data_IF_078215300623
#
_entry.id   IF_078215300623
#
_cell.length_a   1.000
_cell.length_b   1.000
_cell.length_c   1.000
_cell.angle_alpha   90.00
_cell.angle_beta   90.00
_cell.angle_gamma   90.00
#
_symmetry.space_group_name_H-M   'P 1'
#
loop_
_entity.id
_entity.type
_entity.pdbx_description
1 polymer ?
#
# COMPACT_ATOMS: atom_id res chain seq x y z
N UNK A 1 3.65 -21.99 -21.71
CA UNK A 1 2.72 -21.72 -21.11
C UNK A 1 3.93 -19.95 -21.09
N UNK A 2 2.88 -18.59 -21.47
CA UNK A 2 3.86 -17.69 -21.40
C UNK A 2 3.61 -16.91 -19.72
N UNK A 3 4.44 -16.42 -18.66
CA UNK A 3 4.10 -15.96 -17.41
C UNK A 3 5.04 -14.48 -17.40
N UNK A 4 4.24 -13.62 -17.07
CA UNK A 4 4.99 -12.07 -16.86
C UNK A 4 4.73 -11.52 -14.85
N UNK A 5 5.70 -11.58 -14.21
CA UNK A 5 4.96 -10.98 -13.09
C UNK A 5 5.76 -8.91 -13.77
N UNK A 6 4.13 -8.61 -13.15
CA UNK A 6 4.72 -7.21 -12.94
C UNK A 6 4.75 -6.32 -12.07
N UNK A 7 5.64 -5.64 -11.62
CA UNK A 7 5.98 -4.85 -10.20
C UNK A 7 5.57 -3.33 -10.43
N UNK A 8 4.85 -2.98 -9.07
CA UNK A 8 5.08 -1.80 -8.56
C UNK A 8 5.74 -1.46 -7.80
N UNK A 9 7.15 -0.77 -8.00
CA UNK A 9 7.86 -0.76 -6.90
C UNK A 9 7.11 0.51 -5.79
N UNK A 10 6.24 1.20 -6.14
CA UNK A 10 6.10 2.19 -4.79
C UNK A 10 4.76 1.91 -4.16
N UNK A 11 3.99 0.62 -4.35
CA UNK A 11 3.27 0.03 -3.90
C UNK A 11 3.48 -1.38 -3.35
N UNK A 12 4.64 -1.59 -3.67
CA UNK A 12 5.18 -3.05 -3.62
C UNK A 12 4.29 -3.85 -4.08
N UNK A 13 3.36 -3.53 -5.25
CA UNK A 13 2.41 -5.16 -5.27
C UNK A 13 3.13 -5.83 -6.51
N UNK A 14 2.35 -6.81 -6.56
CA UNK A 14 2.88 -7.75 -7.63
C UNK A 14 1.37 -7.89 -8.91
N UNK A 15 1.36 -7.78 -9.57
CA UNK A 15 0.54 -8.64 -10.60
C UNK A 15 0.98 -9.41 -12.09
N UNK A 16 0.07 -10.51 -12.31
CA UNK A 16 0.21 -11.85 -12.98
C UNK A 16 -0.45 -11.70 -14.35
N UNK A 17 0.73 -12.00 -15.59
CA UNK A 17 0.00 -11.91 -16.48
C UNK A 17 0.57 -13.40 -17.36
N UNK A 18 -0.75 -14.26 -17.13
CA UNK A 18 -0.18 -15.58 -18.10
C UNK A 18 -0.70 -15.66 -19.46
N UNK A 19 -0.30 -16.38 -19.89
CA UNK A 19 -0.72 -16.49 -21.47
C UNK A 19 -0.24 -18.06 -21.68
N UNK A 20 -1.67 -18.12 -22.71
CA UNK A 20 -1.30 -19.34 -23.58
C UNK A 20 -0.96 -18.99 -24.66
N UNK A 21 0.38 -18.95 -25.18
CA UNK A 21 1.06 -18.82 -26.34
C UNK A 21 0.66 -19.27 -27.62
N UNK A 22 -0.34 -20.90 -27.54
CA UNK A 22 -0.79 -22.06 -28.63
C UNK A 22 -2.72 -20.96 -29.21
N UNK A 23 -3.04 -20.37 -28.20
CA UNK A 23 -4.56 -19.59 -28.68
C UNK A 23 -4.62 -18.32 -28.76
N UNK A 24 -3.39 -17.79 -27.95
CA UNK A 24 -3.47 -15.93 -27.85
C UNK A 24 -4.14 -15.47 -26.89
N UNK A 25 -4.64 -16.48 -26.09
CA UNK A 25 -5.75 -16.34 -24.71
C UNK A 25 -4.70 -15.87 -23.57
N UNK A 26 -5.21 -14.65 -22.32
CA UNK A 26 -4.48 -14.52 -21.42
C UNK A 26 -5.21 -14.55 -20.25
N UNK A 27 -4.55 -14.32 -19.15
CA UNK A 27 -5.48 -13.94 -17.67
C UNK A 27 -4.40 -13.26 -16.85
N UNK A 28 -5.14 -11.95 -16.27
CA UNK A 28 -4.01 -11.03 -15.54
C UNK A 28 -4.72 -11.39 -14.29
N UNK A 29 -3.87 -11.53 -12.70
CA UNK A 29 -4.00 -11.99 -11.76
C UNK A 29 -3.78 -9.99 -11.11
N UNK A 30 -4.13 -10.10 -10.04
CA UNK A 30 -3.84 -8.60 -9.52
C UNK A 30 -4.44 -7.33 -10.29
N UNK A 31 -4.64 -7.24 -11.20
CA UNK A 31 -4.48 -5.56 -11.99
C UNK A 31 -4.64 -4.59 -10.98
N UNK A 32 -3.78 -3.96 -10.94
CA UNK A 32 -3.79 -2.78 -11.11
C UNK A 32 -5.29 -1.63 -11.92
N UNK A 33 -5.94 -0.55 -11.38
CA UNK A 33 -7.21 0.01 -12.24
C UNK A 33 -5.96 0.81 -14.08
N UNK A 34 -4.64 0.91 -13.51
CA UNK A 34 -4.14 1.37 -14.97
C UNK A 34 -3.93 -0.01 -15.53
N UNK A 35 -4.64 -0.35 -16.36
CA UNK A 35 -4.62 -1.70 -17.36
C UNK A 35 -3.88 -1.15 -18.23
N UNK A 36 -3.28 -0.31 -18.98
CA UNK A 36 -2.64 -0.07 -20.20
C UNK A 36 -1.28 -0.94 -19.91
N UNK A 37 -0.64 -1.24 -19.14
CA UNK A 37 0.52 -1.75 -18.73
C UNK A 37 0.03 -3.05 -18.83
N UNK A 38 -0.46 -3.52 -18.61
CA UNK A 38 -1.03 -5.59 -18.80
C UNK A 38 -1.24 -5.19 -20.15
N UNK A 39 -2.23 -4.53 -21.43
CA UNK A 39 -2.51 -4.46 -21.86
C UNK A 39 -1.70 -4.51 -23.39
N UNK A 40 -0.23 -3.91 -23.08
CA UNK A 40 0.24 -3.67 -24.17
C UNK A 40 1.55 -4.76 -23.80
N UNK A 41 2.20 -5.37 -23.00
CA UNK A 41 2.49 -5.99 -22.60
C UNK A 41 2.15 -7.59 -23.23
N UNK A 42 0.85 -7.71 -23.26
CA UNK A 42 -0.45 -8.94 -24.11
C UNK A 42 0.31 -8.91 -25.35
N UNK A 43 0.26 -7.49 -26.20
CA UNK A 43 0.08 -7.14 -27.23
C UNK A 43 1.71 -7.03 -27.59
N UNK A 44 2.04 -6.63 -26.69
CA UNK A 44 3.94 -7.07 -27.72
C UNK A 44 4.06 -8.84 -27.76
N UNK A 45 3.70 -9.37 -27.01
CA UNK A 45 3.93 -10.97 -26.73
C UNK A 45 2.51 -11.91 -27.74
N UNK A 46 1.80 -11.00 -28.41
CA UNK A 46 0.96 -11.65 -29.41
C UNK A 46 -0.33 -12.89 -28.53
N UNK A 47 -0.52 -11.88 -27.16
CA UNK A 47 -1.86 -12.35 -26.25
C UNK A 47 -2.95 -11.28 -26.61
N UNK A 48 -3.57 -11.82 -26.01
CA UNK A 48 -4.95 -10.90 -25.82
C UNK A 48 -5.48 -11.09 -24.17
N UNK A 49 -6.04 -10.41 -23.67
CA UNK A 49 -6.35 -10.49 -22.16
C UNK A 49 -7.85 -10.74 -21.95
N UNK A 50 -8.63 -12.23 -21.87
CA UNK A 50 -9.55 -12.73 -22.53
C UNK A 50 -10.54 -12.80 -20.92
N UNK A 51 -9.59 -12.76 -20.06
CA UNK A 51 -9.91 -13.07 -18.59
C UNK A 51 -8.96 -12.03 -17.41
N UNK A 52 -9.19 -11.77 -16.08
CA UNK A 52 -9.07 -10.90 -15.15
C UNK A 52 -9.68 -11.99 -14.13
N UNK A 53 -8.74 -11.49 -12.70
CA UNK A 53 -9.01 -11.95 -11.29
C UNK A 53 -8.34 -11.30 -10.51
N UNK A 54 -9.07 -11.54 -9.43
CA UNK A 54 -8.00 -11.39 -7.87
C UNK A 54 -8.11 -12.50 -6.92
N UNK A 55 -6.85 -12.01 -6.14
CA UNK A 55 -7.22 -13.26 -4.81
C UNK A 55 -7.96 -12.67 -3.89
N UNK A 56 -8.59 -11.76 -3.65
CA UNK A 56 -8.99 -10.87 -2.71
C UNK A 56 -9.39 -9.39 -2.71
N UNK A 57 -10.96 -8.53 -2.01
CA UNK A 57 -10.93 -7.32 -1.87
C UNK A 57 -9.42 -6.35 -1.48
N UNK A 58 -8.67 -5.52 -2.30
CA UNK A 58 -7.43 -4.87 -1.67
C UNK A 58 -7.48 -4.08 -1.04
N UNK A 59 -6.73 -3.78 0.01
CA UNK A 59 -6.72 -2.89 0.63
C UNK A 59 -5.75 -1.29 0.83
N UNK A 60 -5.28 -1.75 -0.49
CA UNK A 60 -4.14 -0.92 -0.82
C UNK A 60 -3.95 -0.21 -1.90
N UNK A 61 -4.57 -0.14 -2.71
CA UNK A 61 -4.95 -0.31 -4.17
C UNK A 61 -6.33 -0.71 -4.57
N UNK A 62 -6.51 0.30 -5.90
CA UNK A 62 -7.64 -0.04 -6.52
C UNK A 62 -7.62 -1.01 -7.82
N UNK A 63 -8.25 -1.98 -7.89
CA UNK A 63 -8.36 -3.32 -8.67
C UNK A 63 -8.75 -2.31 -10.34
N UNK A 64 -8.18 -3.32 -11.31
CA UNK A 64 -8.14 -3.38 -12.40
C UNK A 64 -9.41 -4.29 -12.99
N UNK A 65 -9.89 -5.27 -11.90
CA UNK A 65 -11.19 -5.77 -12.69
C UNK A 65 -12.06 -5.10 -13.38
N UNK A 66 -12.68 -3.80 -12.67
CA UNK A 66 -13.87 -3.44 -13.30
C UNK A 66 -13.11 -2.53 -14.73
N UNK A 67 -12.60 -2.16 -14.93
CA UNK A 67 -11.64 -1.64 -16.08
C UNK A 67 -11.56 -2.69 -17.14
N UNK A 68 -11.32 -3.83 -17.19
CA UNK A 68 -11.21 -5.29 -18.00
C UNK A 68 -12.76 -5.27 -18.07
N UNK A 69 -13.51 -5.32 -17.53
CA UNK A 69 -15.47 -5.62 -17.25
C UNK A 69 -16.01 -4.79 -18.33
N UNK A 70 -15.13 -3.64 -18.07
CA UNK A 70 -15.79 -2.51 -18.99
C UNK A 70 -15.26 -2.39 -20.59
N UNK A 71 -13.57 -2.34 -20.38
CA UNK A 71 -12.96 -2.36 -21.91
C UNK A 71 -12.81 -3.94 -22.54
N UNK A 72 -13.94 -4.26 -23.25
CA UNK A 72 -13.88 -5.22 -23.84
C UNK A 72 -13.73 -6.63 -23.51
N UNK A 73 -15.11 -7.59 -23.13
CA UNK A 73 -15.42 -9.01 -23.31
C UNK A 73 -14.54 -9.89 -22.17
N UNK A 74 -13.62 -9.69 -21.59
CA UNK A 74 -13.30 -10.14 -20.40
C UNK A 74 -13.71 -10.95 -19.35
N UNK A 75 -13.74 -12.25 -18.84
CA UNK A 75 -14.85 -12.85 -18.00
C UNK A 75 -13.97 -12.38 -16.61
N UNK A 76 -14.68 -12.01 -15.85
CA UNK A 76 -14.16 -11.76 -14.33
C UNK A 76 -14.20 -12.77 -13.70
N UNK A 77 -13.33 -13.55 -12.99
CA UNK A 77 -13.51 -14.28 -11.68
C UNK A 77 -13.18 -13.52 -10.47
N UNK A 78 -13.98 -13.99 -9.41
CA UNK A 78 -14.36 -13.13 -8.60
C UNK A 78 -14.30 -14.61 -7.25
N UNK A 79 -13.63 -14.16 -5.92
CA UNK A 79 -13.92 -14.92 -5.13
C UNK A 79 -15.60 -14.63 -4.69
N UNK A 80 -16.44 -16.27 -4.15
CA UNK A 80 -17.59 -16.36 -4.24
C UNK A 80 -17.81 -16.90 -2.48
N UNK A 81 -16.62 -16.54 -1.80
CA UNK A 81 -16.41 -17.01 -0.13
C UNK A 81 -16.35 -16.01 0.64
N UNK A 82 -16.74 -15.02 0.28
CA UNK A 82 -16.51 -14.15 1.39
C UNK A 82 -17.70 -13.72 2.34
N UNK A 83 -18.94 -14.44 1.70
CA UNK A 83 -20.63 -14.08 2.62
C UNK A 83 -20.75 -13.17 2.14
N UNK A 84 -21.67 -12.35 3.09
CA UNK A 84 -22.31 -11.30 2.91
C UNK A 84 -21.64 -10.22 3.39
N UNK A 85 -20.88 -9.76 4.10
CA UNK A 85 -19.89 -9.20 4.55
C UNK A 85 -18.64 -8.37 3.48
N UNK A 86 -18.23 -9.60 3.02
CA UNK A 86 -17.20 -9.42 2.28
C UNK A 86 -17.26 -9.52 0.80
N UNK A 87 -18.80 -9.61 0.52
CA UNK A 87 -18.99 -10.42 -0.96
C UNK A 87 -18.77 -9.10 -2.14
N UNK A 88 -18.54 -8.89 -3.22
CA UNK A 88 -18.07 -7.85 -4.47
C UNK A 88 -19.83 -7.68 -4.50
N UNK A 89 -19.63 -6.02 -4.51
CA UNK A 89 -21.63 -5.53 -4.62
C UNK A 89 -21.18 -4.69 -6.32
N UNK A 90 -20.32 -4.47 -6.59
CA UNK A 90 -20.15 -3.55 -7.93
C UNK A 90 -20.68 -4.68 -9.30
N UNK A 91 -20.62 -5.86 -9.56
CA UNK A 91 -21.02 -7.15 -10.30
C UNK A 91 -22.41 -6.73 -10.69
N UNK A 92 -23.00 -6.71 -9.24
CA UNK A 92 -24.22 -7.09 -9.19
C UNK A 92 -25.22 -5.92 -9.99
N UNK A 93 -26.03 -6.93 -10.50
CA UNK A 93 -26.93 -6.25 -11.95
C UNK A 93 -26.51 -5.16 -12.82
N UNK A 94 -25.08 -5.95 -12.95
CA UNK A 94 -24.43 -5.44 -14.51
C UNK A 94 -24.91 -6.46 -15.84
N UNK A 95 -24.26 -6.47 -17.02
CA UNK A 95 -24.26 -7.28 -17.65
C UNK A 95 -22.61 -7.90 -17.99
N UNK A 96 -22.37 -7.67 -17.26
CA UNK A 96 -20.43 -8.12 -17.45
C UNK A 96 -20.90 -9.88 -17.12
N UNK A 97 -19.88 -10.48 -18.04
CA UNK A 97 -19.13 -11.74 -17.89
C UNK A 97 -18.78 -12.10 -16.14
N UNK A 98 -19.23 -12.48 -15.09
CA UNK A 98 -18.85 -12.49 -13.96
C UNK A 98 -18.77 -14.11 -13.68
N UNK A 99 -17.48 -14.87 -13.26
CA UNK A 99 -17.64 -15.90 -12.29
C UNK A 99 -17.29 -15.80 -11.06
N UNK A 100 -18.61 -16.76 -10.07
CA UNK A 100 -17.73 -16.27 -9.19
C UNK A 100 -17.41 -17.86 -8.74
N UNK A 101 -16.07 -17.85 -8.06
CA UNK A 101 -15.45 -18.97 -7.35
C UNK A 101 -15.51 -19.98 -6.30
N UNK A 102 -15.42 -20.71 -6.04
CA UNK A 102 -15.61 -22.00 -4.84
C UNK A 102 -14.19 -22.20 -4.67
N UNK A 103 -14.04 -22.87 -3.47
CA UNK A 103 -13.07 -24.06 -3.31
C UNK A 103 -12.83 -25.15 -4.15
N UNK A 104 -11.56 -25.08 -4.47
CA UNK A 104 -11.83 -26.29 -6.04
C UNK A 104 -12.02 -26.08 -7.43
N UNK A 105 -12.78 -24.94 -7.37
CA UNK A 105 -13.56 -24.56 -8.79
C UNK A 105 -12.35 -24.69 -9.95
N UNK A 106 -12.12 -24.88 -10.83
CA UNK A 106 -11.40 -24.59 -12.04
C UNK A 106 -11.72 -24.00 -13.23
N UNK A 107 -11.01 -23.37 -14.25
CA UNK A 107 -11.14 -22.62 -15.32
C UNK A 107 -9.70 -22.88 -16.01
N UNK A 108 -10.46 -22.82 -17.73
CA UNK A 108 -9.13 -22.71 -18.44
C UNK A 108 -8.89 -21.37 -19.55
N UNK A 109 -7.61 -21.15 -19.38
CA UNK A 109 -7.47 -19.89 -20.15
C UNK A 109 -6.56 -20.73 -21.48
N UNK A 110 -6.86 -21.21 -22.64
CA UNK A 110 -6.16 -21.78 -23.83
C UNK A 110 -6.07 -23.11 -23.34
N UNK A 111 -4.71 -23.51 -22.51
CA UNK A 111 -4.13 -24.94 -22.01
C UNK A 111 -3.22 -24.61 -20.56
N UNK A 112 -3.78 -23.47 -20.09
CA UNK A 112 -3.78 -23.09 -18.97
C UNK A 112 -4.65 -23.28 -17.92
N UNK A 113 -4.61 -24.37 -16.94
CA UNK A 113 -5.70 -25.00 -15.97
C UNK A 113 -5.48 -23.68 -14.73
N UNK A 114 -6.56 -23.32 -14.23
CA UNK A 114 -6.39 -22.22 -13.01
C UNK A 114 -7.13 -22.68 -12.00
N UNK A 115 -7.11 -23.66 -11.07
CA UNK A 115 -7.96 -23.98 -9.72
C UNK A 115 -8.23 -23.11 -8.76
N UNK A 116 -9.05 -22.39 -8.10
CA UNK A 116 -9.20 -21.79 -6.93
C UNK A 116 -9.28 -22.73 -5.75
N UNK A 117 -8.32 -21.98 -4.30
CA UNK A 117 -8.21 -22.47 -3.06
C UNK A 117 -8.63 -21.08 -2.62
N UNK A 118 -9.65 -21.82 -1.49
CA UNK A 118 -9.79 -20.79 -0.53
C UNK A 118 -8.62 -21.06 0.45
N UNK A 119 -8.50 -19.85 0.86
CA UNK A 119 -7.07 -19.43 1.42
C UNK A 119 -7.47 -18.01 2.83
N UNK A 120 -8.91 -18.44 3.65
CA UNK A 120 -9.02 -16.89 4.09
C UNK A 120 -8.02 -16.78 5.22
N UNK A 121 -7.81 -15.83 5.82
CA UNK A 121 -7.16 -15.48 6.83
C UNK A 121 -6.83 -13.67 6.80
N UNK A 122 -6.01 -13.44 5.88
CA UNK A 122 -5.58 -11.95 5.44
C UNK A 122 -7.47 -10.94 5.19
N UNK A 123 -7.92 -11.86 3.94
CA UNK A 123 -9.30 -11.58 4.17
C UNK A 123 -10.24 -12.69 4.15
N UNK A 124 -11.35 -12.57 4.73
CA UNK A 124 -12.18 -13.80 4.74
C UNK A 124 -12.72 -14.46 2.92
N UNK A 125 -12.88 -13.68 2.47
CA UNK A 125 -12.91 -14.13 0.66
C UNK A 125 -11.93 -14.67 -0.01
N UNK A 126 -9.96 -14.60 0.64
CA UNK A 126 -8.97 -14.60 -0.11
C UNK A 126 -9.39 -15.96 -0.66
N UNK A 127 -8.54 -16.09 -2.39
CA UNK A 127 -8.18 -17.28 -2.57
C UNK A 127 -6.95 -17.00 -3.57
N UNK A 128 -6.24 -18.31 -3.48
CA UNK A 128 -4.83 -18.55 -3.62
C UNK A 128 -5.28 -19.05 -5.25
N UNK A 129 -4.13 -19.12 -6.14
CA UNK A 129 -4.60 -19.74 -7.88
C UNK A 129 -3.61 -20.60 -7.84
N UNK A 130 -4.02 -22.33 -8.12
CA UNK A 130 -2.95 -22.85 -8.63
C UNK A 130 -3.16 -22.76 -10.24
N UNK A 131 -2.04 -23.25 -10.78
CA UNK A 131 -1.55 -22.98 -12.20
C UNK A 131 -0.89 -24.00 -12.67
N UNK A 132 -1.63 -24.60 -13.78
CA UNK A 132 -0.53 -26.02 -14.14
C UNK A 132 -0.71 -25.94 -16.23
N UNK A 133 0.14 -25.50 -16.37
CA UNK A 133 0.58 -25.67 -18.10
C UNK A 133 0.58 -26.87 -18.80
N UNK A 134 -0.77 -27.08 -18.85
CA UNK A 134 -1.41 -28.49 -19.13
C UNK A 134 -1.18 -28.39 -21.25
N UNK A 135 -0.94 -27.64 -21.58
CA UNK A 135 -0.43 -27.54 -23.30
C UNK A 135 1.04 -28.09 -22.52
N UNK A 136 1.98 -28.40 -22.21
CA UNK A 136 3.20 -28.77 -22.04
C UNK A 136 2.97 -30.67 -21.74
N UNK A 137 2.37 -31.07 -21.27
CA UNK A 137 1.96 -32.11 -20.92
C UNK A 137 1.72 -32.48 -19.49
N UNK A 138 1.98 -31.40 -18.66
CA UNK A 138 1.82 -31.08 -17.12
C UNK A 138 0.70 -31.83 -16.56
N UNK A 139 0.78 -32.65 -15.29
CA UNK A 139 -0.58 -32.94 -14.73
C UNK A 139 -0.57 -32.63 -13.22
N UNK A 140 0.48 -31.95 -13.26
CA UNK A 140 0.49 -30.96 -11.53
C UNK A 140 0.84 -29.65 -11.77
N UNK A 141 0.14 -28.95 -10.69
CA UNK A 141 0.87 -27.50 -11.11
C UNK A 141 2.02 -27.09 -10.99
N UNK A 142 2.35 -26.28 -11.42
CA UNK A 142 4.05 -25.41 -11.60
C UNK A 142 3.92 -24.28 -10.44
N UNK A 143 2.97 -23.56 -10.16
CA UNK A 143 2.82 -22.75 -8.97
C UNK A 143 1.50 -22.51 -8.12
N UNK A 144 1.55 -21.48 -7.41
CA UNK A 144 0.45 -20.95 -6.65
C UNK A 144 0.66 -19.28 -7.06
N UNK A 145 -0.30 -18.91 -6.89
CA UNK A 145 -0.78 -17.09 -6.77
C UNK A 145 -1.09 -17.07 -5.28
N UNK A 146 -0.31 -16.58 -4.90
CA UNK A 146 -0.74 -16.71 -3.15
C UNK A 146 -1.49 -15.58 -2.91
N UNK A 147 -1.62 -14.13 -4.05
CA UNK A 147 -2.09 -13.41 -3.64
C UNK A 147 -1.32 -12.57 -1.68
N UNK A 148 -2.42 -12.03 -0.90
CA UNK A 148 -1.99 -11.84 0.31
C UNK A 148 -1.84 -12.25 1.59
N UNK A 149 -1.97 -14.10 0.82
CA UNK A 149 -1.88 -15.03 2.18
C UNK A 149 -0.26 -15.70 2.69
N UNK A 150 0.58 -16.04 1.48
CA UNK A 150 1.99 -16.27 1.61
C UNK A 150 2.58 -15.36 1.15
N UNK A 151 3.73 -14.53 1.76
CA UNK A 151 4.81 -13.97 1.22
C UNK A 151 5.77 -14.81 1.29
N UNK A 152 7.31 -14.33 0.73
CA UNK A 152 8.23 -14.81 0.76
C UNK A 152 8.57 -14.37 1.96
N UNK A 153 8.81 -14.67 2.78
CA UNK A 153 9.54 -15.10 4.55
C UNK A 153 8.35 -14.45 5.34
N UNK A 154 7.16 -14.24 4.84
CA UNK A 154 6.02 -14.11 6.15
C UNK A 154 4.48 -14.14 5.65
N UNK A 155 3.55 -13.71 6.21
CA UNK A 155 2.11 -14.02 5.73
C UNK A 155 1.38 -12.60 5.75
N UNK A 156 0.23 -12.65 5.10
CA UNK A 156 -0.70 -11.37 5.36
C UNK A 156 -1.06 -11.61 6.66
N UNK A 157 -1.31 -10.03 6.97
CA UNK A 157 -1.94 -9.76 8.38
C UNK A 157 -3.16 -9.98 8.11
N UNK A 158 -4.18 -10.46 9.13
CA UNK A 158 -5.04 -10.87 9.83
C UNK A 158 -6.12 -9.48 10.35
N UNK A 159 -5.78 -8.36 10.79
CA UNK A 159 -6.37 -7.39 11.13
C UNK A 159 -7.05 -6.46 10.84
N UNK A 160 -6.83 -5.89 9.33
CA UNK A 160 -7.42 -4.97 8.46
C UNK A 160 -8.85 -5.09 8.72
N UNK A 161 -9.28 -6.04 8.67
CA UNK A 161 -11.10 -5.53 9.00
C UNK A 161 -11.22 -5.00 10.04
N UNK A 162 -10.62 -4.95 11.33
CA UNK A 162 -10.53 -4.88 12.30
C UNK A 162 -10.21 -3.17 12.42
N UNK A 163 -9.11 -3.00 12.23
CA UNK A 163 -7.60 -1.55 12.39
C UNK A 163 -8.22 -0.43 11.07
N UNK A 164 -8.34 -1.27 9.72
CA UNK A 164 -9.09 -0.24 8.89
C UNK A 164 -10.45 -0.18 8.33
N UNK A 165 -11.30 -1.17 8.36
CA UNK A 165 -12.60 -1.02 8.13
C UNK A 165 -13.63 -1.39 9.48
N UNK A 166 -13.00 -1.06 10.84
CA UNK A 166 -14.21 -0.83 12.19
C UNK A 166 -14.87 -2.19 12.39
N UNK A 167 -14.43 -2.97 11.97
CA UNK A 167 -15.21 -4.65 12.15
C UNK A 167 -14.54 -4.79 13.39
N UNK A 168 -15.63 -4.53 14.58
CA UNK A 168 -14.49 -4.63 16.05
C UNK A 168 -14.79 -6.44 16.57
N UNK A 169 -13.74 -7.32 16.92
CA UNK A 169 -13.24 -8.50 17.09
C UNK A 169 -13.08 -9.46 15.93
N UNK A 170 -12.39 -8.55 14.69
CA UNK A 170 -12.15 -9.13 13.84
C UNK A 170 -11.08 -10.39 13.93
N UNK A 171 -9.90 -9.45 14.42
CA UNK A 171 -8.63 -9.83 14.20
C UNK A 171 -8.30 -11.14 14.60
N UNK A 172 -8.71 -11.67 16.03
CA UNK A 172 -8.73 -13.12 16.34
C UNK A 172 -9.29 -14.26 15.56
N UNK A 173 -11.05 -13.78 15.23
CA UNK A 173 -11.02 -15.12 14.17
C UNK A 173 -10.46 -15.41 12.60
N UNK A 174 -10.13 -14.16 12.34
CA UNK A 174 -8.69 -13.94 11.03
C UNK A 174 -7.76 -14.60 11.37
N UNK A 175 -7.13 -14.38 12.25
CA UNK A 175 -5.52 -14.89 12.95
C UNK A 175 -6.02 -16.52 12.72
N UNK A 176 -7.34 -16.78 13.45
CA UNK A 176 -7.22 -18.45 13.57
C UNK A 176 -7.99 -19.05 11.85
N UNK A 177 -8.25 -18.28 11.45
CA UNK A 177 -8.59 -18.56 9.69
C UNK A 177 -7.45 -18.80 9.28
N UNK A 178 -6.55 -18.00 9.38
CA UNK A 178 -4.92 -17.66 8.49
C UNK A 178 -4.45 -19.04 9.09
N UNK A 179 -4.31 -19.19 10.37
CA UNK A 179 -3.45 -20.53 10.81
C UNK A 179 -3.94 -21.76 9.98
N UNK A 180 -5.37 -22.00 10.02
CA UNK A 180 -6.07 -23.32 9.19
C UNK A 180 -5.41 -23.38 7.49
N UNK A 181 -5.45 -22.22 6.90
CA UNK A 181 -4.50 -21.93 5.53
C UNK A 181 -3.46 -22.30 6.02
N UNK A 182 -2.29 -21.71 6.58
CA UNK A 182 -1.40 -22.33 6.78
C UNK A 182 -1.24 -23.96 6.29
N UNK A 183 -2.19 -24.57 7.49
CA UNK A 183 -1.84 -26.18 7.37
C UNK A 183 -2.68 -26.75 5.86
N UNK A 184 -2.94 -25.62 5.14
CA UNK A 184 -3.77 -26.19 3.46
C UNK A 184 -2.44 -26.30 2.79
N UNK A 185 -1.03 -25.13 3.11
CA UNK A 185 -0.28 -24.60 2.09
C UNK A 185 0.54 -25.68 2.78
N UNK A 186 0.99 -25.77 3.62
CA UNK A 186 1.69 -27.03 4.51
C UNK A 186 1.57 -28.20 3.92
N UNK A 187 0.77 -28.64 2.76
CA UNK A 187 0.24 -29.63 2.63
C UNK A 187 0.52 -29.82 1.30
N UNK A 188 1.18 -28.49 0.44
CA UNK A 188 0.84 -28.57 -1.06
C UNK A 188 2.77 -29.23 -1.55
N UNK A 189 3.02 -29.50 -2.57
CA UNK A 189 3.90 -30.18 -3.01
C UNK A 189 5.48 -28.91 -2.96
N UNK A 190 6.71 -29.64 -2.94
CA UNK A 190 7.47 -28.43 -2.45
C UNK A 190 7.67 -27.82 -3.96
N UNK A 191 7.76 -28.26 -4.56
CA UNK A 191 8.15 -27.48 -6.01
C UNK A 191 7.48 -26.17 -6.60
N UNK A 192 5.97 -26.43 -6.05
CA UNK A 192 5.52 -25.20 -6.52
C UNK A 192 5.88 -23.98 -6.20
N UNK A 193 6.14 -22.88 -7.20
CA UNK A 193 6.21 -21.78 -6.93
C UNK A 193 5.72 -21.02 -6.10
N UNK A 194 6.03 -19.62 -5.54
CA UNK A 194 5.25 -19.16 -4.91
C UNK A 194 5.19 -18.03 -5.39
N UNK A 195 4.37 -17.51 -5.58
CA UNK A 195 3.57 -16.02 -6.33
C UNK A 195 2.70 -14.66 -5.36
N UNK A 196 3.53 -14.29 -4.99
CA UNK A 196 2.46 -13.30 -3.92
C UNK A 196 2.12 -12.03 -4.71
N UNK A 197 1.01 -11.32 -3.86
CA UNK A 197 0.66 -10.48 -4.37
C UNK A 197 1.23 -8.99 -3.77
N UNK A 198 2.26 -9.25 -3.04
CA UNK A 198 3.24 -8.28 -2.24
C UNK A 198 4.25 -8.66 -2.07
N UNK A 199 5.59 -7.37 -2.09
CA UNK A 199 7.34 -8.11 -2.07
C UNK A 199 7.65 -6.54 -0.57
N UNK A 200 8.85 -6.58 -0.67
CA UNK A 200 9.34 -5.81 0.79
C UNK A 200 8.93 -3.81 0.32
N UNK A 201 8.21 -3.71 1.66
CA UNK A 201 7.78 -2.32 1.50
C UNK A 201 6.42 -2.20 1.68
N UNK A 202 5.56 -3.39 1.04
CA UNK A 202 3.78 -3.50 1.37
C UNK A 202 3.94 -3.07 3.41
N UNK A 203 2.39 -2.42 3.46
CA UNK A 203 1.71 -2.28 4.65
C UNK A 203 0.85 -3.86 4.83
N UNK A 204 0.94 -4.69 4.09
CA UNK A 204 0.11 -5.78 4.00
C UNK A 204 0.88 -6.97 4.73
N UNK A 205 2.04 -6.77 5.24
CA UNK A 205 2.61 -7.45 6.12
C UNK A 205 3.78 -7.17 6.76
N UNK A 206 4.33 -7.95 7.69
CA UNK A 206 5.85 -7.26 8.78
C UNK A 206 7.22 -7.01 7.89
N UNK A 207 7.60 -7.89 7.35
CA UNK A 207 8.69 -8.45 6.74
C UNK A 207 8.77 -9.00 5.53
N UNK A 208 7.62 -8.78 5.12
CA UNK A 208 8.23 -9.12 3.62
C UNK A 208 9.97 -9.32 2.67
N UNK A 209 10.39 -10.13 2.26
CA UNK A 209 11.45 -10.45 1.31
C UNK A 209 11.21 -9.51 0.44
N UNK A 210 12.45 -9.49 0.06
CA UNK A 210 13.02 -8.46 -1.10
C UNK A 210 13.37 -9.59 -2.80
N UNK A 211 13.18 -11.08 -2.66
CA UNK A 211 12.80 -11.76 -3.64
C UNK A 211 11.82 -11.43 -3.76
N UNK A 212 11.22 -11.63 -5.46
CA UNK A 212 9.68 -11.72 -5.61
C UNK A 212 9.41 -12.68 -5.41
N UNK A 213 9.35 -13.91 -5.61
CA UNK A 213 9.10 -15.32 -5.84
C UNK A 213 10.08 -16.26 -4.92
N UNK A 214 9.25 -17.25 -4.54
CA UNK A 214 9.90 -18.48 -3.73
C UNK A 214 9.12 -19.50 -3.95
N UNK A 215 9.33 -20.65 -3.21
CA UNK A 215 8.86 -21.49 -3.37
C UNK A 215 8.05 -22.61 -1.91
N UNK A 216 6.97 -23.43 -1.94
CA UNK A 216 6.48 -24.29 -1.34
C UNK A 216 7.21 -25.00 -0.41
N UNK A 217 8.10 -25.23 -0.72
CA UNK A 217 9.49 -26.27 0.35
C UNK A 217 10.23 -25.23 0.93
N UNK A 218 10.72 -24.35 0.25
CA UNK A 218 11.19 -23.13 1.06
C UNK A 218 10.61 -22.33 2.05
N UNK A 219 9.41 -21.84 1.78
CA UNK A 219 8.87 -21.37 2.94
C UNK A 219 8.35 -22.18 3.69
N UNK A 220 8.30 -23.54 3.82
CA UNK A 220 8.13 -24.33 4.72
C UNK A 220 9.15 -25.33 5.69
N UNK A 221 10.21 -24.41 5.03
CA UNK A 221 11.64 -24.69 5.72
C UNK A 221 12.05 -23.52 6.51
N UNK A 222 11.73 -22.23 6.11
CA UNK A 222 12.84 -20.96 6.28
C UNK A 222 11.68 -20.12 6.57
N UNK A 223 10.46 -19.91 6.36
CA UNK A 223 9.39 -18.85 6.53
C UNK A 223 9.41 -19.31 8.10
N UNK A 224 9.12 -18.33 8.50
CA UNK A 224 9.41 -18.24 10.59
C UNK A 224 7.94 -17.95 11.03
N UNK A 225 6.69 -17.25 9.51
CA UNK A 225 5.20 -17.57 10.17
C UNK A 225 4.54 -18.74 9.81
N UNK A 226 5.38 -19.78 9.17
CA UNK A 226 4.58 -20.97 9.12
C UNK A 226 5.11 -22.03 10.32
N UNK A 227 6.23 -21.71 11.32
CA UNK A 227 6.55 -22.45 11.98
C UNK A 227 5.99 -22.45 13.42
N UNK A 228 4.88 -22.24 13.55
CA UNK A 228 4.12 -22.08 15.18
C UNK A 228 3.54 -23.61 15.37
N UNK A 229 3.87 -24.04 16.44
CA UNK A 229 2.93 -25.38 16.44
C UNK A 229 1.56 -25.57 16.97
N UNK A 230 0.92 -24.57 17.33
CA UNK A 230 -0.01 -24.04 18.46
C UNK A 230 -0.58 -22.84 17.48
N UNK A 231 -2.18 -22.84 17.57
CA UNK A 231 -2.85 -22.48 16.67
C UNK A 231 -2.83 -20.80 18.14
N UNK A 232 -2.62 -21.00 19.02
CA UNK A 232 -2.63 -19.99 20.39
C UNK A 232 -1.52 -19.48 19.90
N UNK A 233 -0.15 -20.01 19.81
CA UNK A 233 1.25 -18.86 19.69
C UNK A 233 1.45 -18.39 18.61
N UNK A 234 0.73 -18.88 17.59
CA UNK A 234 0.25 -18.23 15.90
C UNK A 234 -0.68 -16.78 16.27
N UNK A 235 -1.32 -17.29 17.01
CA UNK A 235 -2.40 -15.67 17.00
C UNK A 235 -1.61 -14.67 17.71
N UNK A 236 -1.08 -15.08 18.88
CA UNK A 236 -0.67 -13.90 19.39
C UNK A 236 0.78 -13.16 18.71
N UNK A 237 1.38 -14.20 18.23
CA UNK A 237 2.42 -13.76 17.17
C UNK A 237 1.83 -13.03 15.85
N UNK A 238 1.19 -13.26 15.11
CA UNK A 238 0.61 -12.50 13.67
C UNK A 238 -0.06 -11.67 14.07
N UNK A 239 -0.51 -11.07 15.30
CA UNK A 239 -1.37 -10.36 15.24
C UNK A 239 -0.29 -8.94 16.18
N UNK A 240 0.65 -9.44 16.81
CA UNK A 240 1.95 -8.47 17.68
C UNK A 240 2.66 -7.95 16.66
N UNK A 241 2.85 -6.51 16.98
CA UNK A 241 3.85 -5.62 15.91
C UNK A 241 3.56 -5.78 14.14
N UNK A 242 2.02 -5.46 14.15
CA UNK A 242 1.85 -5.28 12.55
C UNK A 242 1.69 -3.78 12.60
N UNK A 243 2.43 -2.88 11.66
CA UNK A 243 2.07 -1.50 11.23
C UNK A 243 0.82 -0.88 11.41
N UNK A 244 0.54 0.44 12.26
CA UNK A 244 -0.54 1.16 11.86
C UNK A 244 -0.93 0.95 10.22
N UNK A 245 -2.33 0.57 9.68
CA UNK A 245 -2.53 0.89 8.03
C UNK A 245 -2.77 2.28 8.19
N UNK A 246 -2.50 2.63 6.72
CA UNK A 246 -2.83 3.93 5.82
C UNK A 246 -4.15 4.31 6.13
N UNK A 247 -4.52 5.30 6.27
CA UNK A 247 -5.98 5.81 6.35
C UNK A 247 -6.72 5.60 4.78
N UNK A 248 -6.00 5.69 3.84
CA UNK A 248 -7.42 5.15 2.82
C UNK A 248 -7.36 3.62 2.79
N UNK A 249 -6.68 3.01 3.49
CA UNK A 249 -6.71 1.81 3.28
C UNK A 249 -8.39 1.16 3.71
N UNK A 250 -9.22 2.09 4.46
CA UNK A 250 -10.51 1.74 4.43
C UNK A 250 -11.39 2.02 3.28
N UNK A 251 -10.75 2.97 2.17
CA UNK A 251 -11.69 3.81 1.24
C UNK A 251 -11.01 2.57 -0.14
N UNK A 252 -10.11 2.17 -0.03
CA UNK A 252 -9.26 1.10 -0.98
C UNK A 252 -10.71 -0.33 -0.95
N UNK A 253 -10.76 -0.85 0.26
CA UNK A 253 -11.99 -2.14 0.53
C UNK A 253 -13.06 -1.23 0.33
N UNK A 254 -13.72 -0.39 0.36
CA UNK A 254 -14.98 0.40 0.20
C UNK A 254 -15.16 0.27 -1.46
N UNK A 255 -14.47 1.24 -2.05
CA UNK A 255 -14.19 0.90 -3.44
C UNK A 255 -13.88 -0.50 -4.50
N UNK A 256 -12.71 -0.85 -4.00
CA UNK A 256 -13.07 -2.17 -4.87
C UNK A 256 -14.33 -3.22 -4.75
N UNK A 257 -14.74 -3.26 -3.47
CA UNK A 257 -15.97 -4.07 -3.25
C UNK A 257 -17.31 -3.04 -3.84
N UNK A 258 -17.14 -2.01 -3.66
CA UNK A 258 -18.66 -1.02 -4.03
C UNK A 258 -18.67 -0.83 -5.35
N UNK A 259 -17.45 -0.36 -6.28
CA UNK A 259 -16.90 -0.43 -7.65
C UNK A 259 -16.02 0.68 -7.72
N UNK A 260 -15.27 0.37 -8.49
CA UNK A 260 -14.08 1.46 -8.71
C UNK A 260 -14.20 2.43 -9.54
N UNK A 261 -14.19 4.11 -9.52
CA UNK A 261 -14.64 4.65 -10.52
C UNK A 261 -13.68 4.18 -12.10
N UNK A 262 -14.45 4.42 -13.25
CA UNK A 262 -13.72 3.74 -14.33
C UNK A 262 -12.81 5.39 -14.63
N UNK A 263 -11.47 4.82 -15.09
CA UNK A 263 -10.12 6.07 -15.07
C UNK A 263 -9.66 6.39 -16.26
N UNK A 264 -10.41 5.60 -17.09
CA UNK A 264 -10.54 5.80 -19.08
C UNK A 264 -9.20 6.52 -19.25
N UNK A 265 -8.73 7.63 -19.39
CA UNK A 265 -7.18 8.01 -19.32
C UNK A 265 -6.55 8.65 -18.36
N UNK A 266 -5.38 8.13 -18.12
CA UNK A 266 -4.48 9.15 -17.15
C UNK A 266 -4.62 10.25 -17.19
N UNK A 267 -4.82 11.28 -16.04
CA UNK A 267 -4.77 12.24 -15.45
C UNK A 267 -3.38 12.98 -16.42
N UNK A 268 -3.60 14.04 -16.99
CA UNK A 268 -2.38 14.80 -17.94
C UNK A 268 -2.62 16.53 -17.09
N UNK A 269 -1.45 16.46 -16.13
CA UNK A 269 -1.69 17.62 -15.28
C UNK A 269 -0.63 18.67 -16.35
N UNK A 270 -1.27 19.82 -16.00
CA UNK A 270 -0.20 20.81 -16.91
C UNK A 270 0.45 21.21 -16.04
N UNK A 271 1.95 21.84 -17.05
CA UNK A 271 3.11 22.87 -16.53
C UNK A 271 2.50 24.07 -16.19
N UNK A 272 2.37 24.18 -14.84
CA UNK A 272 1.91 26.20 -14.17
C UNK A 272 3.19 26.30 -13.49
N UNK A 273 2.80 27.62 -13.36
CA UNK A 273 3.65 28.35 -12.74
C UNK A 273 3.43 28.45 -11.61
N UNK A 274 4.82 28.32 -10.44
CA UNK A 274 3.96 28.01 -8.99
C UNK A 274 3.13 29.50 -8.54
N UNK A 275 3.42 30.87 -8.60
CA UNK A 275 2.10 31.62 -8.28
C UNK A 275 0.86 31.15 -8.40
N UNK A 276 0.53 30.62 -9.49
CA UNK A 276 -0.81 30.18 -9.41
C UNK A 276 -1.56 29.02 -9.05
N UNK A 277 -0.27 28.25 -8.95
CA UNK A 277 -0.94 27.04 -7.93
C UNK A 277 -0.65 27.62 -6.08
N UNK A 278 -0.09 28.36 -6.19
CA UNK A 278 -0.05 29.21 -4.28
C UNK A 278 -1.53 30.13 -4.67
N UNK A 279 -1.82 30.29 -5.51
CA UNK A 279 -3.01 31.07 -5.60
C UNK A 279 -4.45 30.39 -5.48
N UNK A 280 -4.31 29.15 -6.17
CA UNK A 280 -5.61 27.58 -5.77
C UNK A 280 -5.42 27.49 -4.03
N UNK A 281 -4.11 26.69 -4.45
CA UNK A 281 -4.12 26.27 -2.68
C UNK A 281 -4.45 27.36 -1.21
N UNK A 282 -4.26 28.53 -1.42
CA UNK A 282 -5.21 29.52 -0.89
C UNK A 282 -6.54 29.72 -0.80
N UNK A 283 -7.06 30.08 -2.12
CA UNK A 283 -8.17 29.68 -2.02
C UNK A 283 -8.75 28.57 -1.64
N UNK A 284 -8.52 27.31 -0.99
CA UNK A 284 -8.62 26.20 0.01
C UNK A 284 -9.13 25.01 -0.88
N UNK A 285 -8.93 25.35 -2.46
CA UNK A 285 -9.70 24.31 -2.89
C UNK A 285 -8.56 23.11 -3.42
N UNK A 286 -7.38 23.55 -3.25
CA UNK A 286 -6.16 22.41 -3.91
C UNK A 286 -4.77 22.50 -2.69
N UNK A 287 -4.55 20.84 -2.53
CA UNK A 287 -3.27 20.79 -2.10
C UNK A 287 -2.17 20.65 -3.03
N UNK A 288 -0.90 20.95 -2.17
CA UNK A 288 0.47 21.29 -2.78
C UNK A 288 0.94 20.00 -2.64
N UNK A 289 1.56 19.15 -3.14
CA UNK A 289 2.39 18.08 -2.74
C UNK A 289 3.92 18.22 -2.79
N UNK A 290 4.86 18.59 -2.30
CA UNK A 290 6.05 18.37 -2.40
C UNK A 290 6.76 17.24 -2.59
N UNK A 291 7.59 17.06 -3.85
CA UNK A 291 8.01 15.66 -3.74
C UNK A 291 9.46 15.62 -3.74
N UNK A 292 10.32 16.56 -3.29
CA UNK A 292 11.93 16.53 -3.25
C UNK A 292 12.14 15.98 -2.54
N UNK A 293 13.41 14.66 -2.78
CA UNK A 293 13.67 13.70 -2.00
C UNK A 293 14.46 14.07 -0.57
N UNK A 294 15.12 15.42 -0.44
CA UNK A 294 16.04 16.07 0.39
C UNK A 294 14.73 17.14 1.38
N UNK A 295 14.28 15.94 2.34
CA UNK A 295 14.18 17.07 3.42
C UNK A 295 14.27 17.74 4.17
N UNK A 296 15.80 18.03 4.19
CA UNK A 296 16.81 19.38 4.68
C UNK A 296 16.32 20.13 4.06
N UNK A 297 16.48 20.03 2.68
CA UNK A 297 16.03 20.81 1.65
C UNK A 297 14.49 21.70 2.11
N UNK A 298 13.88 20.48 2.20
CA UNK A 298 11.90 21.07 2.23
C UNK A 298 12.23 21.89 3.35
N UNK A 299 12.67 21.60 4.51
CA UNK A 299 12.73 21.80 5.95
C UNK A 299 13.27 23.54 6.24
N UNK A 300 14.51 23.84 5.01
CA UNK A 300 15.20 24.83 5.15
C UNK A 300 14.09 25.88 3.75
N UNK A 301 13.43 25.28 2.97
CA UNK A 301 12.94 26.17 2.16
C UNK A 301 11.51 25.57 1.28
N UNK A 302 10.34 25.89 1.29
CA UNK A 302 9.06 25.10 1.17
C UNK A 302 8.07 26.10 0.64
N UNK A 303 6.93 25.42 -0.05
CA UNK A 303 6.21 26.49 0.03
C UNK A 303 4.80 26.40 1.17
N UNK A 304 4.61 27.62 1.69
CA UNK A 304 3.57 27.35 2.71
C UNK A 304 2.14 27.04 2.77
N UNK A 305 2.58 25.93 3.18
CA UNK A 305 0.87 24.88 3.90
C UNK A 305 1.31 23.69 2.78
N UNK A 306 2.38 23.82 2.11
CA UNK A 306 2.54 22.32 1.37
C UNK A 306 2.93 21.02 2.10
N UNK A 307 2.30 20.23 1.91
CA UNK A 307 2.79 18.53 2.04
C UNK A 307 4.23 17.94 1.71
N UNK A 308 5.16 17.42 2.61
CA UNK A 308 6.12 16.87 1.82
C UNK A 308 5.65 15.53 2.04
N UNK A 309 5.74 14.80 0.76
CA UNK A 309 5.76 13.44 0.69
C UNK A 309 6.68 13.20 -0.74
N UNK A 310 7.85 12.84 -0.47
CA UNK A 310 8.75 12.41 -1.62
C UNK A 310 8.34 11.01 -2.47
N UNK A 311 8.48 11.06 -3.48
CA UNK A 311 8.16 9.90 -4.55
C UNK A 311 9.26 8.71 -4.44
N UNK A 312 8.44 7.74 -4.16
CA UNK A 312 8.77 6.14 -3.25
C UNK A 312 8.13 5.64 -2.51
N UNK A 313 8.33 4.42 -1.96
CA UNK A 313 7.54 3.79 -1.15
C UNK A 313 6.57 4.41 -0.05
N UNK A 314 6.84 5.66 0.11
CA UNK A 314 5.81 6.30 1.36
C UNK A 314 5.05 7.21 0.68
N UNK A 315 5.56 7.50 -1.08
CA UNK A 315 4.32 8.78 -1.77
C UNK A 315 2.97 8.51 -1.60
N UNK A 316 2.69 6.99 -1.72
CA UNK A 316 1.49 6.72 -1.35
C UNK A 316 0.53 6.70 -0.11
N UNK A 317 1.40 6.54 0.58
CA UNK A 317 1.19 5.82 2.41
C UNK A 317 0.45 7.57 2.51
N UNK A 318 1.59 9.03 2.63
CA UNK A 318 1.75 9.88 2.80
C UNK A 318 0.18 10.79 2.71
N UNK A 319 -0.01 10.88 1.15
CA UNK A 319 -0.71 10.99 0.22
C UNK A 319 -2.03 10.65 0.42
N UNK A 320 -2.42 9.23 0.43
CA UNK A 320 -3.39 8.67 0.89
C UNK A 320 -3.63 8.77 2.31
N UNK A 321 -2.92 9.18 3.31
CA UNK A 321 -3.13 9.58 4.56
C UNK A 321 -3.39 10.90 4.38
N UNK A 322 -3.42 11.51 4.04
CA UNK A 322 -2.86 13.17 4.56
C UNK A 322 -3.88 14.42 3.43
N UNK A 323 -4.17 13.56 2.47
CA UNK A 323 -4.97 14.08 1.26
C UNK A 323 -6.58 13.94 1.20
N UNK A 324 -7.38 14.63 1.45
CA UNK A 324 -8.38 14.46 0.74
C UNK A 324 -8.44 14.26 -0.54
N UNK A 325 -9.82 12.84 -0.77
CA UNK A 325 -9.62 12.91 -1.97
C UNK A 325 -10.60 13.35 -3.01
N UNK A 326 -11.26 14.49 -2.30
CA UNK A 326 -11.87 15.38 -3.63
C UNK A 326 -11.13 16.67 -3.61
N UNK A 327 -9.91 16.66 -3.10
CA UNK A 327 -9.07 17.81 -3.29
C UNK A 327 -8.36 17.78 -4.89
N UNK A 328 -8.29 18.96 -5.04
CA UNK A 328 -7.36 19.49 -6.70
C UNK A 328 -5.71 19.76 -5.90
N UNK A 329 -4.97 18.17 -6.55
CA UNK A 329 -3.52 17.94 -6.42
C UNK A 329 -2.97 18.64 -7.08
N UNK A 330 -1.94 19.33 -6.75
CA UNK A 330 -0.48 20.07 -7.49
C UNK A 330 0.31 19.40 -6.76
N UNK A 331 1.60 19.42 -8.12
CA UNK A 331 2.57 18.56 -7.71
C UNK A 331 3.98 19.43 -7.57
N UNK A 332 5.18 19.70 -6.63
CA UNK A 332 6.38 20.09 -7.09
C UNK A 332 7.49 18.77 -7.63
N UNK A 333 7.41 18.55 -9.21
CA UNK A 333 8.71 17.53 -9.08
C UNK A 333 8.96 17.80 -11.03
N UNK A 334 9.89 17.39 -11.24
CA UNK A 334 10.44 17.31 -12.57
C UNK A 334 9.79 16.60 -13.75
N UNK A 335 9.44 16.90 -14.68
CA UNK A 335 8.35 16.66 -15.51
C UNK A 335 8.66 15.20 -15.98
N UNK A 336 9.90 14.54 -16.20
CA UNK A 336 10.18 12.95 -16.18
C UNK A 336 8.93 11.83 -15.06
N UNK A 337 9.11 12.63 -13.94
CA UNK A 337 8.70 11.90 -12.91
C UNK A 337 6.70 12.00 -12.86
N UNK A 338 6.69 12.86 -13.68
CA UNK A 338 5.00 13.09 -14.07
C UNK A 338 4.03 12.04 -14.17
N UNK A 339 4.74 10.77 -15.40
CA UNK A 339 4.12 10.08 -15.10
C UNK A 339 3.89 8.98 -14.02
N UNK A 340 4.85 8.82 -13.60
CA UNK A 340 5.10 7.60 -12.09
C UNK A 340 4.59 8.65 -11.04
N UNK A 341 3.88 9.99 -10.96
CA UNK A 341 3.54 10.09 -9.63
C UNK A 341 1.66 10.52 -9.80
N UNK A 342 1.72 10.36 -11.32
CA UNK A 342 0.71 10.15 -11.97
C UNK A 342 -0.33 8.87 -11.08
N UNK A 343 0.16 7.80 -12.23
CA UNK A 343 -0.16 6.26 -11.76
C UNK A 343 0.02 5.90 -10.18
N UNK A 344 0.98 6.44 -10.06
CA UNK A 344 1.22 6.00 -8.19
C UNK A 344 -0.46 6.56 -7.29
N UNK A 345 -0.87 7.37 -7.60
CA UNK A 345 -2.24 8.38 -7.15
C UNK A 345 -3.27 7.98 -7.48
N UNK A 346 -3.92 7.67 -9.10
CA UNK A 346 -4.47 7.19 -8.91
C UNK A 346 -5.02 5.72 -9.41
N UNK A 347 -3.83 4.78 -8.96
CA UNK A 347 -3.92 3.67 -8.04
C UNK A 347 -4.35 3.68 -6.36
N UNK A 348 -4.65 4.53 -5.61
CA UNK A 348 -4.96 4.81 -4.56
C UNK A 348 -6.56 5.95 -4.49
N UNK A 349 -6.47 6.26 -5.73
CA UNK A 349 -8.34 6.63 -6.18
C UNK A 349 -7.85 8.09 -6.17
N UNK A 350 -7.02 8.83 -6.52
CA UNK A 350 -6.77 10.00 -6.40
C UNK A 350 -6.36 10.37 -7.92
N UNK A 351 -7.83 10.92 -8.36
CA UNK A 351 -7.73 11.62 -10.25
C UNK A 351 -7.79 12.77 -10.58
N UNK A 352 -7.88 13.76 -9.20
CA UNK A 352 -8.20 15.72 -9.52
C UNK A 352 -6.73 15.62 -9.68
N UNK A 353 -5.58 15.46 -10.54
CA UNK A 353 -3.96 15.84 -10.38
C UNK A 353 -4.20 16.70 -11.46
N UNK A 354 -4.07 18.62 -11.34
CA UNK A 354 -4.73 19.42 -12.35
C UNK A 354 -3.20 19.47 -12.93
N UNK A 355 -2.19 20.15 -11.88
CA UNK A 355 -0.90 21.00 -12.73
C UNK A 355 0.15 20.11 -11.78
N UNK A 356 1.59 21.10 -12.51
CA UNK A 356 2.74 20.66 -11.67
C UNK A 356 3.70 21.78 -12.20
N UNK A 357 4.65 21.40 -11.06
CA UNK A 357 5.69 22.73 -11.25
C UNK A 357 7.22 21.75 -10.74
N UNK A 358 8.51 22.64 -11.65
CA UNK A 358 9.14 22.00 -11.27
C UNK A 358 10.10 22.41 -10.00
N UNK A 359 11.07 21.91 -9.34
CA UNK A 359 11.53 22.29 -8.16
C UNK A 359 12.67 23.16 -8.44
N UNK A 360 12.94 23.53 -9.65
CA UNK A 360 13.74 24.63 -10.51
C UNK A 360 13.51 26.19 -10.26
N UNK A 361 11.62 25.65 -10.24
CA UNK A 361 11.29 26.85 -9.69
C UNK A 361 10.59 27.57 -8.40
N UNK A 362 11.08 27.07 -7.46
CA UNK A 362 10.80 27.36 -6.08
C UNK A 362 12.27 28.50 -5.80
N UNK A 363 13.55 28.04 -6.34
CA UNK A 363 14.61 28.80 -5.64
C UNK A 363 14.15 30.40 -7.19
N UNK A 364 13.75 30.27 -8.03
CA UNK A 364 13.52 31.73 -9.05
C UNK A 364 12.58 32.75 -8.51
N UNK A 365 11.73 31.91 -8.25
CA UNK A 365 10.82 32.87 -7.67
C UNK A 365 10.59 33.48 -6.03
N UNK A 366 11.64 33.06 -5.21
CA UNK A 366 11.61 32.92 -4.00
C UNK A 366 10.05 32.96 -3.02
N UNK A 367 9.44 31.89 -3.90
CA UNK A 367 8.36 31.77 -2.74
C UNK A 367 8.40 30.55 -2.04
N UNK A 368 9.31 29.60 -2.03
CA UNK A 368 9.84 28.45 -1.03
C UNK A 368 10.75 29.53 0.03
N UNK A 369 10.11 30.40 0.36
CA UNK A 369 10.03 31.36 1.58
C UNK A 369 10.02 30.44 3.09
N UNK A 370 9.21 29.78 2.67
CA UNK A 370 8.99 28.70 4.07
C UNK A 370 9.13 28.18 5.02
N UNK A 371 9.76 28.50 6.26
CA UNK A 371 11.15 27.41 6.90
C UNK A 371 10.67 26.37 8.18
N UNK A 372 10.93 25.51 8.01
CA UNK A 372 10.77 24.59 9.29
C UNK A 372 11.57 24.53 10.21
N UNK A 373 11.96 24.49 11.51
CA UNK A 373 12.90 24.19 12.26
C UNK A 373 13.12 22.78 12.62
N UNK A 374 14.76 22.65 12.89
CA UNK A 374 14.93 21.40 12.43
C UNK A 374 16.26 21.29 13.70
N UNK A 375 16.33 20.17 14.20
CA UNK A 375 17.00 19.58 15.55
C UNK A 375 17.56 17.98 15.22
N UNK A 376 19.26 17.89 15.33
CA UNK A 376 19.06 16.50 15.57
C UNK A 376 19.24 15.49 16.75
N UNK A 377 18.61 14.74 16.70
CA UNK A 377 18.55 13.70 17.60
C UNK A 377 20.13 13.61 19.01
N UNK A 378 20.94 13.91 18.14
CA UNK A 378 22.27 14.09 19.30
C UNK A 378 22.35 15.24 19.42
N UNK A 379 21.52 16.31 19.43
CA UNK A 379 21.51 17.76 19.80
C UNK A 379 20.88 18.02 21.16
N UNK A 380 19.50 17.18 21.30
CA UNK A 380 18.54 17.15 21.74
C UNK A 380 19.15 16.81 23.78
N UNK A 381 18.54 17.32 24.80
CA UNK A 381 19.09 17.45 26.00
C UNK A 381 18.27 15.84 26.25
N UNK A 382 18.97 14.78 27.07
CA UNK A 382 18.43 13.97 27.66
C UNK A 382 17.24 13.81 28.18
N UNK A 383 16.89 14.86 28.99
CA UNK A 383 15.84 15.50 30.00
C UNK A 383 15.15 16.44 28.80
N UNK A 384 14.65 16.44 27.42
CA UNK A 384 13.97 17.01 26.83
C UNK A 384 12.58 17.67 27.84
N UNK A 385 12.27 18.92 27.83
CA UNK A 385 11.26 19.00 29.11
C UNK A 385 9.66 19.00 28.43
N UNK A 386 8.91 18.10 28.71
CA UNK A 386 7.57 17.87 28.27
C UNK A 386 6.41 19.08 28.69
N UNK A 387 7.09 19.97 29.82
CA UNK A 387 6.76 20.69 29.90
C UNK A 387 6.58 22.10 29.23
N UNK A 388 7.36 22.03 28.36
CA UNK A 388 7.74 23.35 27.76
C UNK A 388 7.09 22.63 25.86
N UNK A 389 7.42 21.35 25.98
CA UNK A 389 7.07 20.81 24.85
C UNK A 389 6.13 19.70 24.10
N UNK A 390 5.28 19.84 23.15
CA UNK A 390 4.43 18.39 22.95
C UNK A 390 5.50 17.64 21.99
N UNK A 391 5.75 16.06 22.77
CA UNK A 391 6.41 15.67 21.84
C UNK A 391 5.79 14.92 21.23
N UNK A 392 5.86 14.29 19.84
CA UNK A 392 4.90 13.56 19.52
C UNK A 392 5.96 12.36 18.50
N UNK A 393 5.51 11.18 18.46
CA UNK A 393 6.28 9.86 18.70
C UNK A 393 5.29 9.36 16.81
N UNK A 394 5.98 9.61 16.09
CA UNK A 394 5.07 9.37 14.36
C UNK A 394 5.87 7.71 14.28
N UNK A 395 5.92 7.31 14.96
CA UNK A 395 6.09 5.70 14.79
C UNK A 395 5.01 4.88 15.41
N UNK A 396 4.99 3.26 14.53
CA UNK A 396 4.13 2.52 15.36
C UNK A 396 3.94 2.14 16.66
N UNK A 397 3.06 2.03 17.19
CA UNK A 397 2.57 1.64 18.93
C UNK A 397 4.16 0.39 19.12
N UNK A 398 4.14 -0.81 18.54
CA UNK A 398 5.44 -1.60 19.23
C UNK A 398 7.06 -0.83 19.09
N UNK A 399 7.26 -0.07 17.95
CA UNK A 399 7.97 0.76 18.01
C UNK A 399 8.34 1.68 19.23
N UNK A 400 7.24 2.52 20.03
CA UNK A 400 7.05 3.46 20.91
C UNK A 400 7.15 2.16 22.08
N UNK A 401 6.34 1.59 21.97
CA UNK A 401 6.66 0.26 23.18
C UNK A 401 7.67 -0.16 24.12
N UNK A 402 8.71 -0.40 22.86
CA UNK A 402 10.26 -0.90 22.71
C UNK A 402 10.54 0.28 23.67
N UNK A 403 10.79 1.64 23.03
CA UNK A 403 11.31 2.35 23.57
C UNK A 403 10.92 3.69 22.98
N UNK A 404 10.84 4.96 24.13
CA UNK A 404 9.92 6.28 23.58
C UNK A 404 10.51 7.27 24.52
N UNK A 405 10.16 8.38 24.34
CA UNK A 405 10.83 9.62 24.36
C UNK A 405 10.13 9.68 26.06
N UNK A 406 10.59 9.86 27.31
CA UNK A 406 9.14 10.07 28.02
C UNK A 406 8.05 10.79 28.27
N UNK A 407 6.74 10.73 28.98
CA UNK A 407 6.05 11.72 28.32
C UNK A 407 5.70 12.25 26.33
N UNK A 408 6.29 11.19 25.84
CA UNK A 408 5.55 11.38 24.08
C UNK A 408 4.23 10.92 24.16
N UNK A 409 3.29 11.85 23.26
CA UNK A 409 2.31 11.01 22.58
C UNK A 409 2.98 10.59 21.31
N UNK A 410 2.14 9.13 21.59
CA UNK A 410 1.93 8.12 20.45
C UNK A 410 1.41 8.39 19.66
N UNK A 411 1.15 8.87 17.98
CA UNK A 411 0.48 9.03 16.66
C UNK A 411 1.26 8.32 15.56
N UNK A 412 1.41 7.18 15.51
CA UNK A 412 1.59 6.67 14.12
C UNK A 412 1.52 7.56 12.90
N UNK A 413 2.51 8.25 11.82
CA UNK A 413 2.17 9.05 10.81
C UNK A 413 1.37 9.06 9.85
N UNK A 414 0.74 7.73 9.75
CA UNK A 414 -0.23 7.72 8.63
C UNK A 414 -1.52 7.70 9.26
N UNK A 415 -1.42 7.62 10.52
CA UNK A 415 -3.20 8.22 11.48
C UNK A 415 -3.31 9.35 11.95
N UNK A 416 -2.24 10.18 11.89
CA UNK A 416 -2.03 11.70 12.27
C UNK A 416 -3.20 12.69 12.41
N UNK A 417 -3.27 12.72 10.86
CA UNK A 417 -4.50 13.88 10.36
C UNK A 417 -5.78 13.28 11.31
N UNK A 418 -6.62 11.89 11.01
CA UNK A 418 -7.11 11.56 11.77
C UNK A 418 -7.47 11.89 13.23
N UNK A 419 -6.67 12.50 13.71
CA UNK A 419 -5.83 11.76 15.64
C UNK A 419 -5.49 13.50 15.53
N UNK A 420 -5.73 14.38 14.81
CA UNK A 420 -4.54 15.66 14.89
C UNK A 420 -5.14 16.36 16.21
N UNK A 421 -7.01 16.20 16.86
CA UNK A 421 -7.50 17.00 17.40
C UNK A 421 -6.65 16.46 19.05
N UNK A 422 -5.71 15.27 19.23
CA UNK A 422 -5.23 14.92 19.89
C UNK A 422 -3.62 15.36 20.39
N UNK A 423 -3.11 16.12 19.19
CA UNK A 423 -2.27 16.99 20.10
C UNK A 423 -1.96 18.55 20.19
N UNK A 424 -2.22 18.81 21.55
CA UNK A 424 -2.42 19.53 22.58
C UNK A 424 -1.96 20.96 21.70
N UNK A 425 -3.03 22.19 21.59
CA UNK A 425 -2.57 23.56 20.98
C UNK A 425 -2.02 23.88 22.00
N UNK A 426 -0.76 25.06 22.23
CA UNK A 426 -1.11 25.69 23.41
C UNK A 426 0.95 25.39 23.88
N UNK A 427 1.43 24.63 23.25
CA UNK A 427 3.06 24.72 23.06
C UNK A 427 3.59 23.82 21.54
N UNK A 428 4.83 24.34 21.40
CA UNK A 428 5.61 24.16 20.09
C UNK A 428 5.56 22.40 20.27
N UNK A 429 5.27 22.07 18.91
CA UNK A 429 5.31 20.59 19.11
C UNK A 429 6.96 20.19 18.50
N UNK A 430 7.48 19.05 19.13
CA UNK A 430 8.50 17.97 18.32
C UNK A 430 7.88 17.05 17.20
N UNK A 431 8.37 16.52 16.78
CA UNK A 431 7.68 14.91 15.70
C UNK A 431 9.23 14.56 15.62
N UNK A 432 9.04 13.51 15.80
CA UNK A 432 10.28 12.26 15.80
C UNK A 432 9.88 10.99 15.31
N UNK A 433 11.23 10.37 14.83
CA UNK A 433 10.32 8.96 14.65
C UNK A 433 11.64 7.91 14.33
N UNK A 434 12.28 7.19 13.61
CA UNK A 434 13.05 6.15 13.80
C UNK A 434 14.48 6.86 13.23
N UNK A 435 14.20 7.89 12.18
CA UNK A 435 15.27 8.07 11.34
C UNK A 435 14.93 9.37 10.52
N UNK A 436 14.00 10.29 10.77
CA UNK A 436 13.37 11.48 10.21
C UNK A 436 12.52 11.20 9.14
N UNK A 437 12.38 9.97 8.81
CA UNK A 437 11.71 9.97 7.25
C UNK A 437 10.12 10.42 7.56
N UNK A 438 9.39 9.20 8.64
CA UNK A 438 8.34 9.60 8.68
C UNK A 438 7.70 11.03 9.63
N UNK A 439 8.88 11.10 10.39
CA UNK A 439 8.79 12.54 10.97
C UNK A 439 8.65 13.89 10.47
N UNK A 440 9.04 13.87 8.85
CA UNK A 440 9.43 15.09 8.38
C UNK A 440 7.92 15.03 7.19
N UNK A 441 7.43 13.70 7.23
CA UNK A 441 6.01 14.23 6.72
C UNK A 441 5.25 14.96 7.37
N UNK A 442 4.95 14.05 8.89
CA UNK A 442 4.52 14.24 9.65
C UNK A 442 4.26 16.13 10.64
N UNK A 443 5.60 16.45 10.14
CA UNK A 443 5.64 18.03 10.92
C UNK A 443 5.32 18.89 9.46
N UNK A 444 5.44 18.54 8.36
CA UNK A 444 4.98 19.34 7.12
C UNK A 444 3.34 19.55 7.35
N UNK A 445 2.54 18.36 7.73
CA UNK A 445 1.22 17.86 8.03
C UNK A 445 0.82 18.82 9.27
N UNK A 446 1.62 19.10 10.16
CA UNK A 446 1.33 19.97 11.44
C UNK A 446 1.41 21.16 11.23
N UNK A 447 2.29 21.86 10.54
CA UNK A 447 2.51 23.13 10.63
C UNK A 447 1.59 23.66 9.09
N UNK A 448 1.29 22.77 7.99
CA UNK A 448 0.06 23.02 7.44
C UNK A 448 -1.37 23.27 8.34
N UNK A 449 -1.33 22.32 9.28
CA UNK A 449 -2.45 22.59 10.80
C UNK A 449 -2.09 23.57 11.64
N UNK A 450 -1.22 24.46 11.37
CA UNK A 450 -1.22 25.38 11.79
C UNK A 450 -0.42 25.41 13.70
N UNK A 451 0.25 24.28 13.22
CA UNK A 451 0.82 24.11 14.76
C UNK A 451 2.36 24.97 14.75
N UNK A 452 3.13 25.32 15.64
CA UNK A 452 4.74 25.88 15.62
C UNK A 452 4.95 24.53 15.97
N UNK A 453 6.10 23.74 14.97
CA UNK A 453 6.52 22.13 14.90
C UNK A 453 7.95 22.10 14.28
N UNK A 454 8.81 21.70 15.00
CA UNK A 454 10.34 21.44 14.83
C UNK A 454 9.89 19.23 14.56
N UNK A 455 11.00 19.60 13.14
CA UNK A 455 11.66 18.27 12.62
C UNK A 455 12.68 18.01 14.29
N UNK A 456 12.51 16.91 14.83
CA UNK A 456 14.02 15.80 15.41
C UNK A 456 13.76 14.75 14.28
N UNK A 457 15.11 15.04 13.49
CA UNK A 457 15.81 13.90 12.44
C UNK A 457 17.00 13.94 13.38
N UNK A 458 17.65 12.98 12.30
CA UNK A 458 18.75 11.34 12.36
C UNK A 458 17.82 10.08 13.15
N UNK A 459 18.56 9.45 14.25
CA UNK A 459 18.60 8.31 14.54
C UNK A 459 17.97 8.33 16.18
N UNK A 460 17.32 7.84 16.00
CA UNK A 460 16.25 7.55 17.68
C UNK A 460 17.34 6.92 18.36
N UNK A 461 17.76 5.99 18.19
CA UNK A 461 19.34 5.44 18.77
C UNK A 461 20.17 6.44 19.75
N UNK A 462 20.32 7.41 19.20
CA UNK A 462 21.55 8.19 19.54
C UNK A 462 20.75 9.16 20.41
N UNK A 463 19.68 9.21 20.70
CA UNK A 463 19.36 10.16 22.00
C UNK A 463 18.69 8.49 22.49
N UNK A 464 18.32 7.53 22.64
CA UNK A 464 18.21 6.02 23.44
C UNK A 464 19.72 6.15 24.14
N UNK A 465 20.98 5.95 23.53
CA UNK A 465 22.11 5.77 24.39
C UNK A 465 22.40 6.75 25.08
N UNK A 466 22.11 8.19 24.92
CA UNK A 466 22.18 9.30 26.21
C UNK A 466 21.74 9.05 27.18
N UNK A 467 20.64 8.24 27.43
CA UNK A 467 19.60 8.05 28.28
C UNK A 467 20.18 6.88 29.24
N UNK A 468 20.77 5.90 28.31
CA UNK A 468 21.87 4.99 29.16
C UNK A 468 22.85 5.41 29.73
N UNK A 469 23.14 6.15 29.73
CA UNK A 469 24.77 7.04 30.04
C UNK A 469 24.59 7.93 31.20
N UNK A 470 23.40 8.40 31.01
CA UNK A 470 22.79 9.48 32.26
C UNK A 470 22.03 8.98 33.77
#
# INVERSE_FOLDING_TARGET
MFFRQVMDQELAQYAYLLGCQRTGEALIIDPGRDIDRYTDIAKEEGLCIVAATETHIHADFLSGLREFAENHQATIYLSGEGGNDCAYVWPKDSDYDIRQLKDNDEFMIGNICIRALHTPGHTPEHISFLVTDTGSGATEPIGIASGDFVFVGDLGRPDLLETASGVSGAQDPSARQLYKSTERFLALEDHLQVWPGHGAGSACGKALGAVPMSTVGYERKFNTALGFKTEETFVGSILGGQPAPPLYFARMKELNREGVPILGTLPAPKLCEIENLILQSKAGQAVIIDTRPDRKQFMAGHVAGSLYAPLGISFAMIVGSYVDPAAEIYLILDEEQVNLAVRTLVRIGYDNIVGFTPPSELSSSRLANHTLPRVEFSDLDANVCVDEWTIVDVRGESEFETAHIPGALNIAHTRLASRINEVPRGKPVMTYCRSGNRASAATALLAREGFEVTLVDGAFQDWAGLRQEA
#
